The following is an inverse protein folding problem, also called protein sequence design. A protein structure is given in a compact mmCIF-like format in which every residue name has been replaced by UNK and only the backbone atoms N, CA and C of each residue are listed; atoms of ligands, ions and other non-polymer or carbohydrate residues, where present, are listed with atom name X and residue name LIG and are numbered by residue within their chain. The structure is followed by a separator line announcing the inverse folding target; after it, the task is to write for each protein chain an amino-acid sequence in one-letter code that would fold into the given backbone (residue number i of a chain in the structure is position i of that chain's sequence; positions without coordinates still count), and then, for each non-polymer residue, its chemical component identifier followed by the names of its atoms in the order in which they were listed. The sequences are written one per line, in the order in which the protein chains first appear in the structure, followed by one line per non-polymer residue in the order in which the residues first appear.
data_IF_466169592123
#
_entry.id   IF_466169592123
#
_cell.length_a   1.000
_cell.length_b   1.000
_cell.length_c   1.000
_cell.angle_alpha   90.00
_cell.angle_beta   90.00
_cell.angle_gamma   90.00
#
_symmetry.space_group_name_H-M   'P 1'
#
loop_
_entity.id
_entity.type
_entity.pdbx_description
1 polymer ?
#
# COMPACT_ATOMS: atom_id res chain seq x y z
N UNK A 1 -39.83 4.75 18.93
CA UNK A 1 -39.06 3.95 18.21
C UNK A 1 -39.89 3.28 16.96
N UNK A 2 -39.76 3.33 15.79
CA UNK A 2 -40.22 3.58 14.05
C UNK A 2 -40.53 1.70 14.33
N UNK A 3 -42.03 1.01 14.78
CA UNK A 3 -41.82 -0.39 13.99
C UNK A 3 -41.45 -0.68 12.29
N UNK A 4 -40.60 -1.79 12.40
CA UNK A 4 -40.37 -2.32 10.99
C UNK A 4 -41.78 -2.39 10.38
N UNK A 5 -41.75 -2.23 8.91
CA UNK A 5 -43.21 -2.62 8.17
C UNK A 5 -43.24 -4.34 8.45
N UNK A 6 -44.57 -4.70 8.61
CA UNK A 6 -44.93 -5.80 8.21
C UNK A 6 -45.00 -5.70 6.30
N UNK A 7 -44.22 -7.59 6.18
CA UNK A 7 -43.88 -7.52 4.77
C UNK A 7 -45.62 -8.55 4.36
N UNK A 8 -46.62 -8.40 3.95
CA UNK A 8 -47.99 -8.72 3.54
C UNK A 8 -47.93 -9.16 2.04
N UNK A 9 -47.42 -10.56 1.95
CA UNK A 9 -48.04 -11.23 -0.11
C UNK A 9 -48.71 -11.48 -0.01
N UNK A 10 -49.66 -11.18 -0.67
CA UNK A 10 -50.82 -11.43 -1.52
C UNK A 10 -50.95 -11.97 -2.99
N UNK A 11 -51.00 -13.17 -3.31
CA UNK A 11 -51.15 -13.83 -4.64
C UNK A 11 -49.64 -14.85 -4.75
N UNK A 12 -49.31 -15.60 -3.97
CA UNK A 12 -48.46 -16.39 -4.25
C UNK A 12 -49.21 -17.55 -4.58
N UNK A 13 -48.80 -17.79 -5.77
CA UNK A 13 -49.58 -19.30 -6.09
C UNK A 13 -49.12 -20.46 -4.69
N UNK A 14 -50.02 -21.06 -4.44
CA UNK A 14 -49.54 -22.29 -3.14
C UNK A 14 -48.85 -23.51 -3.96
N UNK A 15 -47.63 -23.63 -3.15
CA UNK A 15 -46.73 -24.45 -3.82
C UNK A 15 -48.01 -25.88 -3.07
N UNK A 16 -48.62 -26.33 -4.57
CA UNK A 16 -48.41 -27.67 -4.69
C UNK A 16 -46.87 -28.71 -4.28
N UNK A 17 -46.99 -28.89 -3.22
CA UNK A 17 -46.03 -30.14 -2.90
C UNK A 17 -46.76 -31.25 -3.28
N UNK A 18 -46.68 -31.45 -4.84
CA UNK A 18 -47.16 -32.99 -5.22
C UNK A 18 -46.34 -34.12 -4.17
N UNK A 19 -47.21 -34.78 -3.35
CA UNK A 19 -46.36 -36.42 -2.80
C UNK A 19 -46.56 -37.25 -3.46
N UNK A 20 -46.13 -37.20 -5.26
CA UNK A 20 -46.29 -37.84 -5.58
C UNK A 20 -44.74 -38.53 -5.94
N UNK A 21 -44.33 -39.58 -5.36
CA UNK A 21 -43.03 -40.72 -5.11
C UNK A 21 -42.40 -40.46 -6.64
N UNK A 22 -43.52 -40.60 -7.70
CA UNK A 22 -42.27 -40.69 -8.87
C UNK A 22 -42.67 -39.42 -9.66
N UNK A 23 -42.78 -38.31 -9.10
CA UNK A 23 -42.58 -36.94 -10.04
C UNK A 23 -41.28 -36.66 -9.48
N UNK A 24 -40.29 -36.12 -11.49
CA UNK A 24 -39.40 -35.69 -11.00
C UNK A 24 -39.34 -34.53 -10.05
N UNK A 25 -38.29 -34.68 -8.80
CA UNK A 25 -38.18 -33.59 -8.19
C UNK A 25 -37.82 -32.27 -8.89
N UNK A 26 -38.64 -31.34 -8.96
CA UNK A 26 -38.72 -30.02 -9.57
C UNK A 26 -38.09 -29.22 -8.41
N UNK A 27 -36.76 -28.95 -7.85
CA UNK A 27 -36.27 -28.17 -7.14
C UNK A 27 -37.35 -26.37 -7.52
N UNK A 28 -37.66 -26.32 -6.33
CA UNK A 28 -37.97 -25.09 -6.52
C UNK A 28 -37.51 -23.72 -7.44
N UNK A 29 -38.18 -22.76 -7.62
CA UNK A 29 -37.45 -21.57 -8.75
C UNK A 29 -35.81 -21.54 -7.35
N UNK A 30 -36.52 -20.93 -6.28
CA UNK A 30 -35.81 -20.62 -5.19
C UNK A 30 -34.77 -21.52 -4.19
N UNK A 31 -34.50 -22.79 -4.65
CA UNK A 31 -33.83 -23.68 -4.08
C UNK A 31 -33.06 -23.83 -5.54
N UNK A 32 -33.38 -24.41 -6.36
CA UNK A 32 -32.16 -23.89 -7.91
C UNK A 32 -31.95 -22.70 -7.72
N UNK A 33 -31.94 -21.36 -7.63
CA UNK A 33 -30.93 -20.24 -7.62
C UNK A 33 -30.39 -20.53 -6.14
N UNK A 34 -30.51 -21.09 -4.81
CA UNK A 34 -29.75 -21.11 -3.63
C UNK A 34 -28.36 -22.30 -4.06
N UNK A 35 -28.79 -23.03 -5.04
CA UNK A 35 -27.63 -24.19 -5.35
C UNK A 35 -26.94 -24.08 -6.34
N UNK A 36 -27.45 -22.60 -7.36
CA UNK A 36 -26.48 -22.09 -8.06
C UNK A 36 -25.58 -20.87 -7.17
N UNK A 37 -26.19 -20.01 -6.17
CA UNK A 37 -25.67 -19.26 -5.22
C UNK A 37 -24.13 -19.92 -4.50
N UNK A 38 -24.91 -20.85 -3.97
CA UNK A 38 -23.53 -22.18 -3.41
C UNK A 38 -22.46 -22.56 -4.19
N UNK A 39 -23.17 -22.85 -5.37
CA UNK A 39 -22.23 -23.22 -6.76
C UNK A 39 -21.13 -22.54 -6.86
N UNK A 40 -21.10 -21.27 -7.14
CA UNK A 40 -20.60 -19.57 -7.23
C UNK A 40 -20.22 -19.27 -6.07
N UNK A 41 -20.45 -19.79 -5.10
CA UNK A 41 -19.60 -18.93 -3.82
C UNK A 41 -18.34 -20.33 -3.90
N UNK A 42 -18.58 -21.23 -4.20
CA UNK A 42 -17.55 -22.58 -3.56
C UNK A 42 -16.81 -22.23 -4.44
N UNK A 43 -17.33 -22.28 -6.31
CA UNK A 43 -16.39 -22.55 -7.34
C UNK A 43 -15.36 -20.98 -7.26
N UNK A 44 -15.93 -20.02 -5.93
CA UNK A 44 -15.06 -18.69 -6.10
C UNK A 44 -13.61 -19.04 -5.45
N UNK A 45 -14.33 -19.77 -4.18
CA UNK A 45 -12.86 -20.08 -3.50
C UNK A 45 -12.62 -19.10 -2.18
N UNK A 46 -12.32 -18.97 -1.45
CA UNK A 46 -10.85 -18.48 -0.66
C UNK A 46 -9.89 -18.00 -1.87
N UNK A 47 -9.67 -16.99 -2.20
CA UNK A 47 -8.76 -16.75 -3.28
C UNK A 47 -7.39 -16.00 -2.38
N UNK A 48 -6.21 -17.06 -1.86
CA UNK A 48 -5.78 -16.24 -0.80
C UNK A 48 -4.63 -15.46 -1.07
N UNK A 49 -4.36 -14.40 -0.73
CA UNK A 49 -2.62 -13.59 -1.16
C UNK A 49 -1.36 -14.36 -1.06
N UNK A 50 -0.30 -13.68 -1.81
CA UNK A 50 0.46 -14.58 -1.38
C UNK A 50 1.63 -14.56 0.08
N UNK A 51 1.20 -12.86 0.40
CA UNK A 51 1.38 -12.41 1.55
C UNK A 51 -0.11 -12.01 1.98
N UNK A 52 0.39 -12.03 3.63
CA UNK A 52 -0.48 -11.37 4.06
C UNK A 52 -0.52 -10.15 4.78
N UNK A 53 -1.34 -9.32 4.17
CA UNK A 53 -1.28 -7.24 4.62
C UNK A 53 -1.98 -6.90 5.99
N UNK A 54 -1.13 -6.21 6.35
CA UNK A 54 -2.02 -5.20 7.83
C UNK A 54 -1.92 -3.72 7.63
N UNK A 55 -3.04 -2.88 7.84
CA UNK A 55 -3.60 -2.09 7.53
C UNK A 55 -3.19 -1.04 8.91
N UNK A 56 -2.22 -0.03 8.48
CA UNK A 56 -1.79 1.12 9.80
C UNK A 56 -2.25 2.34 9.30
N UNK A 57 -2.61 3.08 10.34
CA UNK A 57 -2.67 4.46 10.48
C UNK A 57 -2.36 5.11 11.72
N UNK A 58 -1.68 5.96 11.02
CA UNK A 58 -0.77 7.29 11.29
C UNK A 58 -1.81 8.43 11.81
N UNK A 59 -1.71 8.68 13.08
CA UNK A 59 -2.72 9.80 13.55
C UNK A 59 -1.49 10.94 13.77
N UNK A 60 -0.96 11.90 12.72
CA UNK A 60 -0.45 13.06 13.04
C UNK A 60 -0.98 14.51 14.40
N UNK A 61 -0.76 14.18 15.27
CA UNK A 61 -1.04 14.89 16.19
C UNK A 61 -1.01 16.13 16.49
N UNK A 62 -1.89 17.31 16.72
CA UNK A 62 -1.60 19.14 17.16
C UNK A 62 -0.34 18.81 17.56
N UNK A 63 0.12 20.43 17.42
CA UNK A 63 1.61 20.51 17.82
C UNK A 63 1.68 21.00 19.79
N UNK A 64 0.07 20.25 20.09
CA UNK A 64 0.12 19.93 21.95
C UNK A 64 1.14 19.25 22.63
N UNK A 65 0.89 17.97 21.82
CA UNK A 65 1.73 16.64 21.98
C UNK A 65 3.17 16.55 21.20
N UNK A 66 3.92 17.47 21.14
CA UNK A 66 5.38 17.53 20.85
C UNK A 66 5.97 17.49 22.38
N UNK A 67 6.83 16.05 22.47
CA UNK A 67 7.69 15.90 23.22
C UNK A 67 8.58 16.91 23.16
N UNK A 68 9.00 17.91 24.85
CA UNK A 68 9.67 18.77 24.81
C UNK A 68 11.44 18.41 24.13
N UNK A 69 11.41 17.48 23.67
CA UNK A 69 12.67 17.32 22.93
C UNK A 69 12.84 17.00 21.21
N UNK A 70 11.35 17.64 20.74
CA UNK A 70 11.16 17.45 19.52
C UNK A 70 11.24 15.55 18.88
N UNK A 71 10.96 15.19 19.22
CA UNK A 71 10.79 13.51 18.93
C UNK A 71 9.45 13.09 18.54
N UNK A 72 9.41 12.50 16.80
CA UNK A 72 8.49 12.02 16.13
C UNK A 72 7.60 11.28 17.06
N UNK A 73 7.25 11.42 17.88
CA UNK A 73 6.30 10.04 18.39
C UNK A 73 5.12 9.77 17.44
N UNK A 74 5.08 8.68 16.39
CA UNK A 74 4.03 7.84 15.68
C UNK A 74 3.35 7.66 16.12
N UNK A 75 1.99 8.11 16.48
CA UNK A 75 0.63 7.57 16.65
C UNK A 75 0.05 6.15 15.71
N UNK A 76 0.76 5.47 15.59
CA UNK A 76 0.71 4.19 14.78
C UNK A 76 -0.07 3.46 15.43
N UNK A 77 -1.25 3.21 14.67
CA UNK A 77 -2.39 2.38 15.37
C UNK A 77 -2.56 0.75 13.83
N UNK A 78 -2.42 -0.39 14.26
CA UNK A 78 -3.02 -1.19 13.15
C UNK A 78 -4.72 -0.98 13.27
N UNK A 79 -4.96 -0.95 12.09
CA UNK A 79 -6.31 -1.12 11.74
C UNK A 79 -6.98 -2.59 11.38
N UNK A 80 -7.77 -3.10 12.23
CA UNK A 80 -8.73 -4.52 11.74
C UNK A 80 -7.96 -5.62 11.81
N UNK A 81 -8.21 -6.70 11.30
CA UNK A 81 -7.83 -8.04 11.06
C UNK A 81 -6.78 -7.97 10.29
N UNK A 82 -6.03 -8.38 10.05
CA UNK A 82 -5.10 -8.70 8.58
C UNK A 82 -6.04 -9.14 7.79
N UNK A 83 -5.32 -8.73 6.55
CA UNK A 83 -5.99 -9.52 4.85
C UNK A 83 -4.60 -10.07 4.70
N UNK A 84 -5.94 -11.57 4.57
CA UNK A 84 -5.05 -12.77 3.65
C UNK A 84 -5.40 -13.49 2.50
N UNK A 85 -6.61 -12.78 1.97
CA UNK A 85 -7.41 -12.82 0.95
C UNK A 85 -7.73 -11.55 0.23
N UNK A 86 -8.10 -11.90 -1.12
CA UNK A 86 -8.88 -11.22 -2.06
C UNK A 86 -9.95 -10.27 -1.62
N UNK A 87 -10.62 -11.02 -0.87
CA UNK A 87 -11.78 -10.51 -0.52
C UNK A 87 -11.70 -10.29 0.87
N UNK A 88 -10.89 -10.23 2.12
CA UNK A 88 -10.36 -9.29 2.64
C UNK A 88 -10.18 -7.89 2.28
N UNK A 89 -9.22 -8.17 1.17
CA UNK A 89 -9.01 -6.96 0.63
C UNK A 89 -9.89 -5.79 0.35
N UNK A 90 -11.04 -6.23 -0.46
CA UNK A 90 -12.09 -5.43 -0.64
C UNK A 90 -12.87 -5.25 0.61
N UNK A 91 -13.51 -6.05 1.30
CA UNK A 91 -13.62 -5.55 2.75
C UNK A 91 -13.37 -4.57 3.21
N UNK A 92 -11.87 -4.73 3.53
CA UNK A 92 -11.14 -3.67 4.19
C UNK A 92 -10.94 -2.18 2.90
N UNK A 93 -11.41 -2.38 1.73
CA UNK A 93 -11.04 -1.17 0.64
C UNK A 93 -12.66 -0.70 0.65
N UNK A 94 -13.06 -1.41 0.48
CA UNK A 94 -15.15 -0.85 0.15
C UNK A 94 -15.51 -0.20 1.78
N UNK A 95 -14.67 -0.43 3.13
CA UNK A 95 -15.06 0.33 4.27
C UNK A 95 -14.12 1.56 4.67
N UNK A 96 -13.01 1.49 3.73
CA UNK A 96 -12.26 2.47 3.73
C UNK A 96 -12.43 4.21 3.39
N UNK A 97 -12.83 5.27 3.96
CA UNK A 97 -13.00 6.09 3.32
C UNK A 97 -12.51 7.33 3.39
N UNK A 98 -11.34 6.85 2.48
CA UNK A 98 -9.97 7.59 1.97
C UNK A 98 -10.15 9.19 2.15
N UNK A 99 -11.54 9.72 1.91
CA UNK A 99 -12.24 11.07 1.77
C UNK A 99 -11.93 11.92 2.88
N UNK A 100 -11.77 10.83 4.21
CA UNK A 100 -12.17 11.32 5.51
C UNK A 100 -10.79 11.59 6.34
N UNK A 101 -10.04 11.05 5.49
CA UNK A 101 -8.52 11.57 6.06
C UNK A 101 -7.74 12.70 5.99
N UNK A 102 -7.99 13.25 7.23
CA UNK A 102 -7.44 14.58 7.27
C UNK A 102 -6.21 15.25 6.81
N UNK A 103 -5.85 16.05 6.95
CA UNK A 103 -4.14 16.60 6.07
C UNK A 103 -3.55 16.51 7.96
N UNK A 104 -2.28 16.07 7.26
CA UNK A 104 -0.67 14.96 8.07
C UNK A 104 -1.12 14.04 8.44
N UNK A 105 -2.85 12.95 8.29
CA UNK A 105 -2.62 12.02 8.50
C UNK A 105 -2.03 11.08 7.33
N UNK A 106 -1.95 9.43 7.60
CA UNK A 106 -1.31 8.35 6.37
C UNK A 106 -1.96 7.16 6.88
N UNK A 107 -2.41 6.56 5.77
CA UNK A 107 -2.75 5.54 5.59
C UNK A 107 -1.73 4.54 5.24
N UNK A 108 -1.75 3.36 5.64
CA UNK A 108 -0.70 2.16 5.04
C UNK A 108 -0.95 0.90 4.79
N UNK A 109 -0.67 0.21 4.12
CA UNK A 109 -0.76 -1.47 3.29
C UNK A 109 0.45 -1.84 3.23
N UNK A 110 1.10 -2.55 4.42
CA UNK A 110 2.02 -3.38 4.80
C UNK A 110 1.98 -4.62 4.79
N UNK A 111 2.84 -5.58 4.44
CA UNK A 111 3.43 -6.92 4.98
C UNK A 111 3.35 -7.28 6.20
N UNK A 112 2.78 -8.49 6.50
CA UNK A 112 2.97 -8.71 8.00
C UNK A 112 4.44 -9.30 8.59
N UNK A 113 4.34 -8.39 9.72
CA UNK A 113 5.70 -8.14 10.17
C UNK A 113 6.21 -6.67 9.83
N UNK A 114 5.90 -6.62 8.80
CA UNK A 114 6.75 -4.91 8.72
C UNK A 114 5.86 -3.54 9.21
N UNK A 115 6.44 -2.94 9.71
CA UNK A 115 5.87 -1.68 10.03
C UNK A 115 6.06 -0.35 9.10
N UNK A 116 5.12 1.02 8.89
CA UNK A 116 6.08 1.68 8.57
C UNK A 116 6.16 2.87 9.56
N UNK A 117 7.56 2.25 9.48
CA UNK A 117 8.70 3.18 10.44
C UNK A 117 10.02 3.22 9.81
N UNK A 118 10.85 4.01 9.72
CA UNK A 118 11.57 4.16 9.16
C UNK A 118 13.09 3.17 9.82
N UNK A 119 12.96 3.48 11.22
CA UNK A 119 13.60 2.90 12.91
C UNK A 119 13.32 1.86 12.71
N UNK A 120 12.47 0.52 11.90
CA UNK A 120 12.28 -0.73 12.38
C UNK A 120 13.35 -1.03 11.71
N UNK A 121 13.81 -2.04 11.98
CA UNK A 121 15.08 -3.43 11.92
C UNK A 121 14.78 -3.55 10.09
N UNK A 122 13.81 -4.23 10.03
CA UNK A 122 13.61 -4.23 8.40
C UNK A 122 13.32 -3.29 7.38
N UNK A 123 13.09 -2.06 7.44
CA UNK A 123 13.16 -0.95 7.03
C UNK A 123 14.32 0.16 6.90
N UNK A 124 15.33 -0.40 7.77
CA UNK A 124 16.28 0.78 8.25
C UNK A 124 17.09 0.70 7.06
N UNK A 125 17.83 -0.41 6.08
CA UNK A 125 18.34 0.00 5.08
C UNK A 125 17.78 0.34 3.49
N UNK A 126 16.09 0.39 3.73
CA UNK A 126 15.44 0.62 2.34
C UNK A 126 15.49 1.95 2.36
N UNK A 127 14.69 2.10 1.28
CA UNK A 127 14.05 3.13 0.51
C UNK A 127 12.44 3.02 0.26
N UNK A 128 12.29 4.13 -0.44
CA UNK A 128 10.54 4.75 -0.75
C UNK A 128 10.62 5.81 -1.77
N UNK A 129 9.54 5.33 -2.94
CA UNK A 129 9.34 6.02 -3.89
C UNK A 129 7.95 6.61 -3.11
N UNK A 130 8.44 8.50 -3.52
CA UNK A 130 6.92 9.04 -3.41
C UNK A 130 6.74 9.51 -4.34
N UNK A 131 5.34 9.24 -5.13
CA UNK A 131 4.71 10.52 -5.91
C UNK A 131 3.36 11.22 -5.58
N UNK A 132 4.07 12.40 -5.64
CA UNK A 132 3.16 13.39 -5.49
C UNK A 132 1.77 13.90 -6.43
N UNK A 133 0.56 13.66 -6.27
CA UNK A 133 -0.30 13.58 -6.97
C UNK A 133 -1.52 14.37 -6.46
N UNK A 134 -2.62 15.14 -7.59
CA UNK A 134 -3.58 15.88 -6.97
C UNK A 134 -4.86 15.15 -5.91
N UNK A 135 -5.25 15.57 -5.16
CA UNK A 135 -6.41 15.29 -4.23
C UNK A 135 -7.49 14.63 -5.35
N UNK A 136 -8.09 15.34 -6.18
CA UNK A 136 -8.98 14.67 -7.17
C UNK A 136 -8.33 13.07 -7.75
N UNK A 137 -7.45 12.88 -8.16
CA UNK A 137 -7.01 11.71 -8.50
C UNK A 137 -6.12 10.75 -7.34
N UNK A 138 -5.89 11.03 -6.40
CA UNK A 138 -5.04 10.85 -5.20
C UNK A 138 -5.90 9.12 -5.01
N UNK A 139 -7.01 9.04 -4.86
CA UNK A 139 -8.00 8.01 -4.23
C UNK A 139 -7.61 6.60 -5.27
N UNK A 140 -8.20 7.24 -6.09
CA UNK A 140 -7.64 5.88 -7.83
C UNK A 140 -6.29 5.68 -7.66
N UNK A 141 -5.55 6.68 -7.75
CA UNK A 141 -3.83 6.24 -7.81
C UNK A 141 -3.79 5.55 -6.52
N UNK A 142 -3.96 5.82 -5.31
CA UNK A 142 -3.98 4.85 -4.15
C UNK A 142 -4.58 3.59 -4.12
N UNK A 143 -5.88 3.15 -5.39
CA UNK A 143 -6.29 1.73 -5.30
C UNK A 143 -5.39 1.25 -6.14
N UNK A 144 -5.10 2.08 -7.11
CA UNK A 144 -3.85 1.06 -7.91
C UNK A 144 -2.80 0.74 -7.49
N UNK A 145 -2.09 1.35 -6.44
CA UNK A 145 -0.90 1.16 -6.15
C UNK A 145 -1.26 -0.15 -4.86
N UNK A 146 -2.66 -0.34 -4.58
CA UNK A 146 -2.66 -1.14 -3.69
C UNK A 146 -2.46 -2.59 -4.31
N UNK A 147 -3.55 -2.24 -5.64
CA UNK A 147 -3.51 -3.11 -5.91
C UNK A 147 -2.60 -4.09 -6.76
N UNK A 148 -1.38 -3.39 -7.34
CA UNK A 148 -0.50 -3.92 -8.05
C UNK A 148 0.62 -4.44 -6.83
N UNK A 149 0.56 -3.98 -5.67
CA UNK A 149 0.99 -4.48 -3.61
C UNK A 149 0.92 -5.67 -3.90
N UNK A 150 -0.35 -5.64 -3.70
CA UNK A 150 -1.25 -7.16 -3.29
C UNK A 150 -1.26 -8.20 -4.58
N UNK A 151 -0.95 -7.72 -5.36
CA UNK A 151 -0.95 -8.92 -6.81
C UNK A 151 0.40 -8.92 -7.09
N UNK A 152 1.31 -8.78 -6.16
CA UNK A 152 2.59 -9.35 -6.09
C UNK A 152 3.73 -8.45 -7.27
N UNK A 153 2.86 -7.38 -8.30
CA UNK A 153 3.40 -6.91 -9.54
C UNK A 153 5.20 -6.47 -8.71
N UNK A 154 4.54 -5.15 -7.90
CA UNK A 154 5.68 -4.60 -7.20
C UNK A 154 6.73 -5.58 -6.73
N UNK A 155 6.85 -6.36 -6.17
CA UNK A 155 7.46 -7.27 -5.76
C UNK A 155 8.01 -8.04 -6.91
N UNK A 156 7.67 -8.43 -7.91
CA UNK A 156 8.48 -9.25 -9.23
C UNK A 156 9.45 -8.21 -9.43
N UNK A 157 8.81 -7.08 -9.35
CA UNK A 157 9.86 -6.10 -10.34
C UNK A 157 11.62 -5.66 -9.33
N UNK A 158 11.17 -6.26 -8.26
CA UNK A 158 12.60 -6.39 -7.33
C UNK A 158 13.78 -7.15 -7.80
N UNK A 159 14.90 -7.26 -7.71
CA UNK A 159 15.89 -7.92 -7.60
C UNK A 159 16.13 -8.93 -6.47
N UNK A 160 16.64 -10.19 -6.79
CA UNK A 160 16.84 -10.95 -5.98
C UNK A 160 17.02 -10.74 -4.44
N UNK A 161 16.70 -11.08 -3.39
CA UNK A 161 16.94 -11.01 -2.02
C UNK A 161 16.22 -9.45 -1.61
N UNK A 162 15.60 -8.46 -2.47
CA UNK A 162 15.20 -7.36 -1.96
C UNK A 162 13.07 -7.58 -1.36
N UNK A 163 12.80 -7.21 -0.40
CA UNK A 163 11.24 -7.54 -0.16
C UNK A 163 10.64 -5.98 -0.41
N UNK A 164 9.68 -5.83 -1.12
CA UNK A 164 8.19 -4.80 -1.03
C UNK A 164 8.01 -4.78 0.37
N UNK A 165 8.06 -4.09 1.23
CA UNK A 165 7.71 -3.61 2.52
C UNK A 165 5.83 -3.42 2.47
N UNK A 166 6.11 -2.57 1.75
CA UNK A 166 4.36 -1.99 1.56
C UNK A 166 4.45 -0.29 1.56
N UNK A 167 3.13 -0.35 1.24
CA UNK A 167 2.65 1.39 0.42
C UNK A 167 2.14 1.53 0.96
N UNK A 168 1.97 3.52 1.06
CA UNK A 168 1.07 4.43 1.59
C UNK A 168 0.74 5.23 1.22
N UNK A 169 -0.35 6.28 1.72
CA UNK A 169 -1.20 7.22 1.54
C UNK A 169 -0.95 8.24 2.56
N UNK A 170 -0.40 9.65 2.07
CA UNK A 170 -0.46 10.47 3.50
C UNK A 170 -1.20 11.84 2.56
N UNK A 171 -2.25 12.44 3.16
CA UNK A 171 -2.96 13.25 3.35
C UNK A 171 -1.92 14.64 3.18
N UNK A 172 -2.10 15.78 2.12
CA UNK A 172 -1.28 17.43 2.31
C UNK A 172 -1.82 18.12 2.13
N UNK A 173 -1.58 19.46 2.20
CA UNK A 173 -2.47 20.44 1.75
C UNK A 173 -3.18 20.71 0.64
N UNK A 174 -2.68 19.93 -0.35
CA UNK A 174 -2.63 20.67 -1.96
C UNK A 174 -2.36 18.91 -2.42
N UNK A 175 -2.23 17.87 -1.87
CA UNK A 175 -2.02 16.56 -2.40
C UNK A 175 -2.12 15.54 -1.66
N UNK A 176 -2.27 14.17 -2.44
CA UNK A 176 -1.84 13.26 -1.54
C UNK A 176 -0.10 12.74 -2.20
N UNK A 177 0.53 12.37 -1.26
CA UNK A 177 1.59 11.54 -1.47
C UNK A 177 1.63 9.70 -1.51
N UNK A 178 1.79 9.29 -2.48
CA UNK A 178 1.90 7.74 -2.61
C UNK A 178 3.12 7.20 -2.51
N UNK A 179 3.10 6.39 -1.32
CA UNK A 179 4.51 5.75 -0.91
C UNK A 179 4.85 4.40 -1.04
N UNK A 180 6.12 4.05 -1.90
CA UNK A 180 6.32 2.70 -1.96
C UNK A 180 7.46 2.23 -1.43
N UNK A 181 7.21 1.41 -0.15
CA UNK A 181 8.93 0.83 0.40
C UNK A 181 9.39 -0.54 0.18
N UNK A 182 10.81 -0.40 0.01
CA UNK A 182 11.19 -1.72 0.05
C UNK A 182 12.34 -1.93 1.24
N UNK A 183 12.83 -3.17 0.95
CA UNK A 183 14.06 -3.11 2.18
C UNK A 183 15.60 -2.87 1.87
N UNK A 184 15.94 -2.38 -0.04
CA UNK A 184 17.30 -2.97 0.14
C UNK A 184 17.22 -1.54 -0.44
N UNK A 185 17.49 -0.01 -0.26
CA UNK A 185 18.01 0.38 -1.03
C UNK A 185 19.56 0.52 -2.09
N UNK A 186 20.41 -0.14 -1.84
CA UNK A 186 21.34 -0.67 -2.24
C UNK A 186 21.01 -1.04 -3.88
N UNK A 187 20.16 -1.18 -3.91
CA UNK A 187 19.43 -1.64 -5.80
C UNK A 187 18.72 -1.18 -6.18
N UNK A 188 19.83 -0.95 -7.61
CA UNK A 188 19.29 0.27 -8.35
C UNK A 188 18.21 -0.40 -9.36
N UNK A 189 18.24 -1.75 -9.89
CA UNK A 189 17.56 -2.23 -10.52
C UNK A 189 16.25 -2.63 -9.94
N UNK A 190 16.14 -2.43 -8.56
CA UNK A 190 14.72 -2.87 -7.56
C UNK A 190 14.23 -1.43 -7.64
N UNK A 191 14.63 -0.40 -7.75
CA UNK A 191 14.52 1.09 -7.54
C UNK A 191 13.75 1.36 -8.46
N UNK A 192 14.22 0.94 -9.87
CA UNK A 192 14.12 1.50 -11.77
C UNK A 192 12.85 0.33 -11.63
N UNK A 193 12.74 -0.88 -11.66
CA UNK A 193 11.75 -1.76 -11.78
C UNK A 193 10.53 -0.91 -11.07
N UNK A 194 10.23 -0.97 -9.60
CA UNK A 194 9.22 -0.35 -9.14
C UNK A 194 8.30 0.97 -9.47
N UNK A 195 9.50 1.96 -9.70
CA UNK A 195 9.04 2.95 -10.44
C UNK A 195 8.22 2.87 -11.97
N UNK A 196 9.16 2.07 -12.58
CA UNK A 196 8.52 1.59 -14.04
C UNK A 196 7.14 0.79 -14.01
N UNK A 197 7.24 -0.55 -13.18
CA UNK A 197 5.79 -1.06 -12.79
C UNK A 197 4.39 -0.25 -12.39
N UNK A 198 4.83 1.30 -11.47
CA UNK A 198 3.62 2.22 -11.71
C UNK A 198 3.62 3.03 -13.00
N UNK A 199 4.38 3.83 -13.31
CA UNK A 199 4.12 4.13 -14.61
C UNK A 199 3.59 3.31 -15.65
N UNK A 200 3.70 2.29 -15.88
CA UNK A 200 3.29 1.22 -16.72
C UNK A 200 1.68 1.19 -16.79
N UNK A 201 1.04 0.76 -15.02
CA UNK A 201 0.53 0.56 -14.87
C UNK A 201 -0.51 1.47 -14.82
N UNK A 202 -0.70 2.78 -14.36
CA UNK A 202 -1.08 3.89 -14.23
C UNK A 202 -1.41 4.16 -16.14
N UNK A 203 -3.02 4.46 -15.94
CA UNK A 203 -3.70 5.36 -17.15
C UNK A 203 -3.23 6.49 -17.25
N UNK A 204 -2.86 6.86 -18.59
CA UNK A 204 -2.35 8.47 -18.82
C UNK A 204 -2.98 9.45 -18.45
N UNK A 205 -4.11 9.47 -18.07
CA UNK A 205 -4.58 10.42 -16.84
C UNK A 205 -4.61 10.25 -15.42
N UNK A 206 -3.90 9.05 -15.05
CA UNK A 206 -3.60 9.54 -13.31
C UNK A 206 -2.18 9.22 -13.36
N UNK A 207 -1.26 9.39 -14.63
CA UNK A 207 0.19 8.94 -14.56
C UNK A 207 0.90 10.88 -13.82
N UNK A 208 1.55 10.43 -12.73
CA UNK A 208 2.41 11.72 -12.15
C UNK A 208 3.35 12.58 -13.36
N UNK A 209 3.60 13.46 -13.24
CA UNK A 209 4.71 14.42 -13.92
C UNK A 209 6.19 13.82 -13.60
N UNK A 210 7.24 13.84 -14.40
CA UNK A 210 8.31 13.63 -13.90
C UNK A 210 8.98 14.24 -12.80
N UNK A 211 8.51 15.49 -12.16
CA UNK A 211 8.95 16.07 -11.35
C UNK A 211 7.60 16.35 -10.36
N UNK A 212 6.99 15.34 -9.85
CA UNK A 212 6.46 14.91 -9.31
C UNK A 212 6.33 13.22 -8.43
N UNK A 213 7.62 12.45 -8.65
CA UNK A 213 7.86 11.79 -7.98
C UNK A 213 9.57 11.76 -7.86
N UNK A 214 9.81 11.20 -6.17
CA UNK A 214 11.28 10.97 -6.18
C UNK A 214 11.64 9.89 -5.18
N UNK A 215 12.76 9.26 -4.90
CA UNK A 215 13.26 8.16 -4.62
C UNK A 215 14.24 8.71 -3.25
N UNK A 216 14.21 8.19 -2.30
CA UNK A 216 14.61 8.28 -0.77
C UNK A 216 14.83 7.31 -0.01
N UNK A 217 16.36 7.30 0.10
CA UNK A 217 16.58 6.29 1.25
C UNK A 217 16.46 6.69 3.07
N UNK A 218 15.73 5.20 3.25
CA UNK A 218 14.93 6.38 4.78
C UNK A 218 16.16 6.32 6.11
N UNK A 219 16.80 6.10 5.40
CA UNK A 219 18.42 6.96 6.31
C UNK A 219 18.58 8.62 6.24
N UNK A 220 17.86 9.26 4.86
CA UNK A 220 18.40 10.43 4.30
C UNK A 220 16.66 11.26 4.65
N UNK A 221 15.61 10.75 5.57
CA UNK A 221 14.60 11.62 6.14
C UNK A 221 14.96 12.52 7.39
N UNK A 222 14.95 13.73 7.12
CA UNK A 222 15.37 14.44 8.61
C UNK A 222 14.66 14.06 10.25
N UNK A 223 13.77 13.49 10.18
CA UNK A 223 12.99 13.01 11.48
C UNK A 223 13.94 11.49 11.49
N UNK A 224 14.82 10.38 11.04
CA UNK A 224 15.56 9.67 10.73
C UNK A 224 16.42 9.46 12.38
N UNK A 225 16.17 8.80 13.31
CA UNK A 225 16.69 8.46 14.28
C UNK A 225 17.45 6.94 14.14
N UNK A 226 18.50 6.17 13.86
CA UNK A 226 18.92 5.29 13.78
C UNK A 226 18.97 4.38 15.35
N UNK A 227 18.20 3.32 15.58
CA UNK A 227 18.49 2.65 17.14
C UNK A 227 19.78 2.52 17.24
N UNK A 228 20.03 2.59 18.39
CA UNK A 228 21.97 2.54 18.98
C UNK A 228 22.84 0.92 18.01
N UNK A 229 21.46 0.38 18.79
CA UNK A 229 21.46 -1.15 18.58
C UNK A 229 21.88 -1.31 16.97
N UNK A 230 21.90 -0.50 15.74
CA UNK A 230 21.51 -0.65 14.52
C UNK A 230 22.50 0.48 13.97
N UNK A 231 23.27 1.42 14.46
CA UNK A 231 23.86 2.32 14.48
C UNK A 231 25.24 1.78 13.45
N UNK A 232 25.41 0.51 13.94
CA UNK A 232 27.00 -0.66 13.40
C UNK A 232 26.79 -0.85 11.71
N UNK A 233 25.68 -1.23 12.04
CA UNK A 233 24.84 -2.02 10.43
C UNK A 233 24.92 -0.79 9.28
N UNK A 234 24.61 0.48 9.86
CA UNK A 234 24.56 2.00 8.86
C UNK A 234 25.97 1.96 8.29
N UNK A 235 26.77 1.90 9.56
CA UNK A 235 28.45 2.85 9.49
C UNK A 235 28.43 2.02 8.37
N UNK A 236 28.62 -0.17 8.90
CA UNK A 236 28.96 -0.80 7.67
C UNK A 236 28.70 -0.39 6.22
N UNK A 237 27.33 -0.30 6.06
CA UNK A 237 26.98 -0.20 4.72
C UNK A 237 27.05 0.90 4.10
N UNK A 238 27.18 2.37 5.05
CA UNK A 238 27.85 3.45 4.02
C UNK A 238 29.35 3.26 3.43
N UNK A 239 30.40 2.26 4.61
CA UNK A 239 31.42 2.32 4.30
C UNK A 239 31.76 1.67 3.40
N UNK A 240 30.61 0.43 3.28
CA UNK A 240 30.57 -0.40 1.55
C UNK A 240 30.15 0.11 0.31
N UNK A 241 28.85 1.06 0.59
CA UNK A 241 28.80 2.41 -0.66
C UNK A 241 30.06 2.97 -1.33
N UNK A 242 30.67 3.56 0.00
CA UNK A 242 32.03 4.52 -0.24
C UNK A 242 32.99 4.14 -0.87
N UNK A 243 33.06 2.19 -0.47
CA UNK A 243 34.53 1.39 -0.80
C UNK A 243 33.64 1.25 -2.60
N UNK A 244 32.44 0.70 -3.01
CA UNK A 244 32.33 0.54 -4.00
C UNK A 244 32.15 2.01 -4.78
N UNK A 245 32.08 3.24 -4.50
CA UNK A 245 31.76 4.35 -5.54
C UNK A 245 33.49 4.83 -5.89
N UNK A 246 34.38 4.32 -4.63
CA UNK A 246 35.78 4.18 -4.78
C UNK A 246 36.32 3.87 -6.15
N UNK A 247 35.63 2.09 -6.46
CA UNK A 247 36.30 1.06 -7.41
C UNK A 247 35.72 1.84 -8.87
N UNK A 248 34.55 2.12 -9.01
CA UNK A 248 34.06 3.08 -9.73
C UNK A 248 34.40 4.19 -10.68
N UNK A 249 34.67 5.21 -10.07
CA UNK A 249 36.10 6.39 -10.32
C UNK A 249 37.01 6.00 -10.56
N UNK A 250 37.92 4.60 -10.19
CA UNK A 250 38.73 4.11 -11.18
C UNK A 250 38.81 3.78 -12.19
N UNK A 251 37.86 3.58 -12.79
CA UNK A 251 37.65 3.01 -14.43
C UNK A 251 36.61 3.72 -15.42
N UNK A 252 37.29 4.66 -16.17
CA UNK A 252 36.77 5.38 -16.73
C UNK A 252 36.69 7.21 -17.11
N UNK A 253 37.81 7.32 -17.95
CA UNK A 253 37.56 8.62 -18.81
C UNK A 253 37.01 8.62 -19.82
N UNK A 254 36.01 9.90 -19.85
CA UNK A 254 35.54 10.65 -20.87
C UNK A 254 34.18 10.01 -21.39
N UNK A 255 32.76 10.29 -20.89
CA UNK A 255 31.70 9.32 -21.49
C UNK A 255 30.64 10.98 -21.22
N UNK A 256 30.35 11.78 -21.98
CA UNK A 256 29.33 12.92 -22.01
C UNK A 256 28.37 12.68 -21.16
N UNK A 257 28.13 12.93 -19.80
CA UNK A 257 27.07 13.34 -19.12
C UNK A 257 26.30 14.32 -19.45
N UNK A 258 24.89 14.04 -19.83
CA UNK A 258 23.48 14.86 -19.58
C UNK A 258 23.29 15.21 -17.91
N UNK A 259 23.14 16.14 -17.61
CA UNK A 259 23.02 16.25 -16.01
C UNK A 259 21.72 16.17 -15.63
N UNK A 260 21.52 15.40 -14.54
CA UNK A 260 20.75 14.94 -13.59
C UNK A 260 19.51 16.64 -13.42
N UNK A 261 18.64 16.89 -13.57
CA UNK A 261 18.13 18.45 -13.20
C UNK A 261 18.19 17.90 -11.13
N UNK A 262 19.05 19.12 -10.44
CA UNK A 262 18.98 19.66 -9.51
C UNK A 262 17.74 20.24 -9.05
N UNK A 263 16.60 19.44 -8.03
CA UNK A 263 15.66 20.22 -7.96
C UNK A 263 15.85 20.83 -6.47
N UNK A 264 15.90 22.20 -6.78
CA UNK A 264 15.97 22.83 -5.16
C UNK A 264 14.44 22.61 -4.02
N UNK A 265 14.78 22.22 -3.06
CA UNK A 265 13.87 21.73 -1.56
C UNK A 265 12.98 23.19 -1.91
N UNK A 266 11.74 23.03 -1.79
CA UNK A 266 10.51 23.72 -1.73
C UNK A 266 10.72 23.81 -0.31
N UNK A 267 11.04 25.46 0.57
CA UNK A 267 11.82 25.43 1.76
C UNK A 267 10.23 24.97 3.15
N UNK A 268 10.48 24.43 4.33
CA UNK A 268 9.74 24.60 5.39
C UNK A 268 8.45 25.24 5.17
N UNK A 269 7.26 24.99 4.95
CA UNK A 269 6.16 26.12 5.08
C UNK A 269 5.27 25.18 6.35
N UNK A 270 5.47 26.47 7.39
CA UNK A 270 4.96 25.76 9.09
C UNK A 270 3.48 25.59 9.01
#
# INVERSE_FOLDING_TARGET
MAARPSLTTHGLSGLSQSSDLNSPNVNSPAESRKQAMSKIHNTLGDRPLQHIWAVWFDRSQNKENQAKDGSYQVQLEQLGAEIASIQDFWRYWNNTPVQYIKMRESIYLFKKGFKPIWEDRRNINGGSWTFRVPKSIGPDVWKLVQLVAIGEELQDSLDTGDQLCGVGLSVRFNSHLISIWHRDSSKQKSIDGMVKVVLDTLPAELRPKPDNYFYKKHSDHAGFKAPPELQAVLDSQKAREAAAAKTEGGAGGQASENPVPEIKEPGADN
#
